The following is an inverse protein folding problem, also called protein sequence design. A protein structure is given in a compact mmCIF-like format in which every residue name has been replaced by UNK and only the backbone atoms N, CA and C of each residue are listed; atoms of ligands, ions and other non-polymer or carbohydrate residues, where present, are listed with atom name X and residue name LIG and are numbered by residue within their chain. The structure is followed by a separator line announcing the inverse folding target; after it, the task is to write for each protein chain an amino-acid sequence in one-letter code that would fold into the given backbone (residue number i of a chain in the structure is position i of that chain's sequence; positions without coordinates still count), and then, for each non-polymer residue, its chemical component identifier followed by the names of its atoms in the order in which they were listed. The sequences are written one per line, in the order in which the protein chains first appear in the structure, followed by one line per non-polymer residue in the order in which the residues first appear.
data_IF_928054467112
#
_entry.id   IF_928054467112
#
_cell.length_a   1.000
_cell.length_b   1.000
_cell.length_c   1.000
_cell.angle_alpha   90.00
_cell.angle_beta   90.00
_cell.angle_gamma   90.00
#
_symmetry.space_group_name_H-M   'P 1'
#
loop_
_entity.id
_entity.type
_entity.pdbx_description
1 polymer ?
#
# COMPACT_ATOMS: atom_id res chain seq x y z
N UNK A 1 -31.85 -1.35 -23.89
CA UNK A 1 -29.92 -0.46 -23.60
C UNK A 1 -30.16 -0.85 -25.10
N UNK A 2 -30.08 -0.29 -26.26
CA UNK A 2 -29.69 -0.59 -27.50
C UNK A 2 -29.71 0.73 -28.06
N UNK A 3 -28.51 1.16 -28.27
CA UNK A 3 -27.73 2.57 -29.14
C UNK A 3 -27.36 2.08 -30.40
N UNK A 4 -27.83 3.13 -31.52
CA UNK A 4 -27.30 2.63 -32.89
C UNK A 4 -26.00 3.27 -32.85
N UNK A 5 -24.94 2.87 -33.21
CA UNK A 5 -23.69 3.30 -33.73
C UNK A 5 -23.41 3.90 -34.70
N UNK A 6 -22.89 4.84 -35.08
CA UNK A 6 -22.38 5.94 -36.27
C UNK A 6 -22.66 5.08 -37.83
N UNK A 7 -23.03 3.30 -37.66
CA UNK A 7 -22.86 2.72 -39.22
C UNK A 7 -24.34 2.16 -38.90
N UNK A 8 -25.20 2.01 -38.06
CA UNK A 8 -26.62 1.81 -37.37
C UNK A 8 -26.26 0.25 -37.13
N UNK A 9 -25.63 -0.30 -36.53
CA UNK A 9 -25.26 -1.48 -35.87
C UNK A 9 -25.93 -1.10 -34.24
N UNK A 10 -26.66 -2.02 -33.55
CA UNK A 10 -27.05 -2.06 -32.73
C UNK A 10 -25.74 -2.55 -31.22
N UNK A 11 -25.54 -1.67 -30.38
CA UNK A 11 -24.76 -2.24 -29.29
C UNK A 11 -25.42 -1.93 -27.64
N UNK A 12 -24.65 -2.53 -27.20
CA UNK A 12 -24.69 -2.25 -25.82
C UNK A 12 -23.59 -1.40 -24.77
N UNK A 13 -22.77 -1.28 -25.62
CA UNK A 13 -22.04 -0.07 -25.16
C UNK A 13 -20.65 0.15 -26.69
N UNK A 14 -19.83 1.18 -25.80
CA UNK A 14 -18.65 1.30 -26.70
C UNK A 14 -17.57 0.99 -25.78
N UNK A 15 -16.49 0.81 -26.44
CA UNK A 15 -15.21 0.44 -26.15
C UNK A 15 -14.29 0.70 -26.82
N UNK A 16 -13.25 2.09 -26.28
CA UNK A 16 -12.73 3.18 -26.73
C UNK A 16 -11.04 2.24 -25.99
N UNK A 17 -10.39 2.47 -27.29
CA UNK A 17 -8.52 2.05 -27.02
C UNK A 17 -7.92 3.08 -26.98
N UNK A 18 -7.32 3.49 -25.94
CA UNK A 18 -6.65 4.67 -25.49
C UNK A 18 -5.69 4.60 -26.24
N UNK A 19 -4.98 3.00 -26.40
CA UNK A 19 -3.56 2.91 -27.51
C UNK A 19 -3.77 3.14 -28.25
N UNK A 20 -4.82 2.63 -29.69
CA UNK A 20 -5.16 2.34 -31.28
C UNK A 20 -6.25 3.77 -31.43
N UNK A 21 -6.92 3.95 -30.23
CA UNK A 21 -8.03 5.47 -30.75
C UNK A 21 -9.29 4.56 -31.45
N UNK A 22 -9.45 2.84 -31.74
CA UNK A 22 -10.07 2.62 -31.78
C UNK A 22 -11.41 2.29 -30.96
N UNK A 23 -12.43 2.54 -31.73
CA UNK A 23 -13.59 2.12 -31.51
C UNK A 23 -14.74 1.20 -31.67
N UNK A 24 -14.90 0.20 -30.80
CA UNK A 24 -15.34 -1.05 -30.76
C UNK A 24 -17.09 -1.06 -30.12
N UNK A 25 -18.05 -1.85 -30.90
CA UNK A 25 -19.00 -2.07 -30.28
C UNK A 25 -19.21 -2.86 -29.00
N UNK A 26 -19.86 -2.86 -27.73
CA UNK A 26 -20.02 -4.07 -27.27
C UNK A 26 -21.21 -4.53 -27.49
N UNK A 27 -21.49 -5.78 -27.74
CA UNK A 27 -22.27 -6.54 -28.68
C UNK A 27 -23.36 -7.66 -27.68
N UNK A 28 -22.56 -7.65 -26.15
CA UNK A 28 -22.95 -8.48 -25.42
C UNK A 28 -23.73 -7.53 -23.97
N UNK A 29 -24.80 -7.92 -23.81
CA UNK A 29 -25.48 -7.04 -22.35
C UNK A 29 -24.55 -7.51 -21.10
N UNK A 30 -23.49 -6.79 -20.46
CA UNK A 30 -23.03 -7.30 -19.39
C UNK A 30 -23.79 -6.71 -18.11
N UNK A 31 -24.40 -7.35 -17.23
CA UNK A 31 -24.59 -6.85 -15.82
C UNK A 31 -24.81 -7.76 -14.42
N UNK A 32 -24.44 -6.87 -13.81
CA UNK A 32 -24.22 -7.85 -12.32
C UNK A 32 -24.98 -6.91 -11.18
N UNK A 33 -25.66 -7.46 -10.53
CA UNK A 33 -26.20 -6.65 -9.39
C UNK A 33 -24.90 -6.43 -8.20
N UNK A 34 -24.71 -4.85 -7.43
CA UNK A 34 -23.63 -4.86 -6.37
C UNK A 34 -23.48 -5.98 -5.34
N UNK A 35 -24.70 -6.57 -5.23
CA UNK A 35 -24.44 -8.13 -4.08
C UNK A 35 -23.65 -9.02 -4.59
N UNK A 36 -23.95 -9.36 -5.82
CA UNK A 36 -23.10 -10.75 -6.91
C UNK A 36 -21.67 -10.26 -7.02
N UNK A 37 -21.46 -8.77 -6.87
CA UNK A 37 -19.67 -8.23 -7.14
C UNK A 37 -18.90 -7.98 -5.97
N UNK A 38 -20.05 -7.47 -4.90
CA UNK A 38 -19.20 -7.19 -3.69
C UNK A 38 -18.31 -8.57 -2.75
N UNK A 39 -17.74 -8.58 -2.30
CA UNK A 39 -16.64 -9.24 -1.84
C UNK A 39 -17.06 -10.87 -2.69
N UNK A 40 -17.41 -10.10 -3.71
CA UNK A 40 -17.31 -11.74 -4.39
C UNK A 40 -16.26 -11.97 -5.71
N UNK A 41 -16.81 -13.70 -6.16
CA UNK A 41 -15.68 -14.07 -7.36
C UNK A 41 -16.72 -13.76 -8.55
N UNK A 42 -16.58 -13.37 -9.69
CA UNK A 42 -17.42 -12.98 -11.16
C UNK A 42 -16.56 -12.74 -12.32
N UNK A 43 -16.93 -13.02 -13.74
CA UNK A 43 -16.40 -12.91 -14.82
C UNK A 43 -15.97 -11.43 -15.01
N UNK A 44 -16.51 -9.86 -14.30
CA UNK A 44 -16.86 -8.77 -14.75
C UNK A 44 -15.46 -8.20 -14.56
N UNK A 45 -14.28 -8.56 -14.14
CA UNK A 45 -12.92 -8.12 -13.87
C UNK A 45 -11.79 -8.30 -15.19
N UNK A 46 -12.13 -8.44 -16.34
CA UNK A 46 -11.90 -8.57 -17.12
C UNK A 46 -11.61 -7.15 -17.88
N UNK A 47 -11.52 -5.96 -17.51
CA UNK A 47 -11.26 -4.57 -18.55
C UNK A 47 -12.59 -3.98 -19.14
N UNK A 48 -13.51 -5.44 -19.52
CA UNK A 48 -14.46 -4.78 -20.35
C UNK A 48 -15.70 -4.35 -20.00
N UNK A 49 -16.43 -2.90 -20.24
CA UNK A 49 -17.23 -2.22 -19.92
C UNK A 49 -18.99 -3.31 -19.06
N UNK A 50 -19.50 -2.75 -18.16
CA UNK A 50 -20.53 -3.46 -17.82
C UNK A 50 -21.43 -2.91 -17.09
N UNK A 51 -22.64 -2.65 -16.36
CA UNK A 51 -23.49 -2.28 -15.85
C UNK A 51 -23.51 -2.56 -14.70
N UNK A 52 -23.63 -2.36 -13.19
CA UNK A 52 -23.56 -2.64 -12.27
C UNK A 52 -25.34 -2.02 -11.35
N UNK A 53 -26.20 -2.88 -11.66
CA UNK A 53 -27.38 -3.12 -11.28
C UNK A 53 -27.96 -3.01 -9.65
N UNK A 54 -28.48 -1.35 -9.53
CA UNK A 54 -28.37 -1.37 -8.34
C UNK A 54 -27.53 -1.05 -6.96
N UNK A 55 -26.36 -0.17 -7.34
CA UNK A 55 -25.26 0.12 -6.58
C UNK A 55 -25.49 0.23 -5.10
N UNK A 56 -24.98 0.13 -4.59
CA UNK A 56 -25.02 0.12 -3.00
C UNK A 56 -26.53 0.00 -2.81
N UNK A 57 -27.76 -1.12 -3.07
CA UNK A 57 -28.86 -1.31 -2.86
C UNK A 57 -30.01 0.03 -3.08
N UNK A 58 -29.17 0.94 -4.02
CA UNK A 58 -30.05 2.13 -4.60
C UNK A 58 -30.91 2.02 -5.72
N UNK A 59 -31.24 2.66 -6.34
CA UNK A 59 -32.04 2.55 -7.48
C UNK A 59 -31.32 2.98 -8.48
N UNK A 60 -30.30 3.63 -8.25
CA UNK A 60 -29.06 4.21 -9.57
C UNK A 60 -28.79 2.70 -9.86
N UNK A 61 -28.40 2.47 -11.13
CA UNK A 61 -27.18 1.68 -11.89
C UNK A 61 -25.87 2.35 -12.00
N UNK A 62 -24.90 1.46 -11.95
CA UNK A 62 -23.30 2.12 -12.29
C UNK A 62 -23.02 1.40 -13.68
N UNK A 63 -22.14 2.65 -14.17
CA UNK A 63 -21.57 2.11 -15.78
C UNK A 63 -20.43 2.07 -15.26
N UNK A 64 -19.54 0.61 -15.72
CA UNK A 64 -18.80 0.48 -14.77
C UNK A 64 -17.55 -0.35 -15.74
N UNK A 65 -16.20 -0.35 -15.37
CA UNK A 65 -14.68 -0.52 -15.85
C UNK A 65 -14.55 -1.49 -14.69
N UNK A 66 -13.80 -2.69 -14.53
CA UNK A 66 -13.32 -3.43 -13.58
C UNK A 66 -11.84 -4.16 -13.75
N UNK A 67 -11.03 -4.20 -13.73
CA UNK A 67 -9.29 -5.07 -13.28
C UNK A 67 -9.00 -5.65 -12.29
N UNK A 68 -8.64 -6.93 -12.82
CA UNK A 68 -7.98 -7.69 -11.55
C UNK A 68 -5.73 -7.84 -12.12
N UNK A 69 -5.41 -7.60 -10.62
CA UNK A 69 -3.69 -7.84 -10.82
C UNK A 69 -3.74 -9.38 -9.91
N UNK A 70 -3.04 -10.09 -10.12
CA UNK A 70 -2.46 -11.64 -9.57
C UNK A 70 -1.66 -10.63 -8.98
N UNK A 71 -1.05 -11.24 -7.48
CA UNK A 71 -0.03 -10.82 -6.88
C UNK A 71 0.55 -11.96 -5.67
N UNK A 72 1.24 -12.52 -6.55
CA UNK A 72 2.09 -14.08 -5.82
C UNK A 72 2.84 -13.36 -4.75
N UNK A 73 2.96 -14.30 -3.86
CA UNK A 73 4.25 -13.82 -2.52
C UNK A 73 4.41 -15.15 -1.84
N UNK A 74 5.62 -15.75 -2.28
CA UNK A 74 6.17 -16.50 -1.79
C UNK A 74 6.38 -16.87 -0.04
N UNK A 75 5.73 -18.83 0.17
CA UNK A 75 5.55 -18.64 1.30
C UNK A 75 7.07 -18.08 2.37
N UNK A 76 6.67 -17.99 3.25
CA UNK A 76 8.00 -17.46 4.29
C UNK A 76 8.71 -16.52 4.28
N UNK A 77 8.11 -15.52 3.46
CA UNK A 77 8.08 -14.00 3.54
C UNK A 77 7.55 -13.00 4.23
N UNK A 78 7.64 -12.03 4.74
CA UNK A 78 7.29 -10.73 5.15
C UNK A 78 6.92 -9.95 4.33
N UNK A 79 5.56 -9.83 4.53
CA UNK A 79 5.05 -8.21 3.29
C UNK A 79 5.44 -7.07 4.32
N UNK A 80 6.63 -6.22 3.66
CA UNK A 80 6.64 -4.84 4.18
C UNK A 80 6.12 -3.62 4.02
N UNK A 81 5.78 -3.61 2.60
CA UNK A 81 4.60 -2.64 2.56
C UNK A 81 3.64 -2.77 1.25
N UNK A 82 2.51 -2.82 0.86
CA UNK A 82 1.60 -2.75 -0.57
C UNK A 82 0.92 -1.26 -0.59
N UNK A 83 0.88 -0.95 -2.23
CA UNK A 83 -0.33 -0.22 -2.00
C UNK A 83 -0.45 -0.55 -3.87
N UNK A 84 -1.95 -0.13 -3.99
CA UNK A 84 -2.03 0.41 -5.12
C UNK A 84 -2.82 1.86 -5.83
N UNK A 85 -1.95 2.26 -6.26
CA UNK A 85 -2.43 3.35 -8.01
C UNK A 85 -3.58 3.05 -8.72
N UNK A 86 -4.33 3.88 -8.34
CA UNK A 86 -5.45 3.75 -9.35
C UNK A 86 -5.79 5.35 -9.90
N UNK A 87 -5.55 4.73 -10.95
CA UNK A 87 -5.91 6.24 -12.05
C UNK A 87 -6.87 6.04 -13.09
N UNK A 88 -8.01 6.76 -12.48
CA UNK A 88 -9.23 6.62 -13.48
C UNK A 88 -9.43 7.61 -14.60
N UNK A 89 -10.23 7.59 -15.76
CA UNK A 89 -10.35 8.46 -16.84
C UNK A 89 -11.37 8.30 -17.66
N UNK A 90 -12.25 9.65 -17.50
CA UNK A 90 -13.34 10.01 -18.17
C UNK A 90 -14.54 10.49 -17.31
N UNK A 91 -15.42 10.70 -17.54
CA UNK A 91 -16.80 10.94 -15.79
C UNK A 91 -17.06 9.64 -15.13
N UNK A 92 -16.20 9.65 -13.78
CA UNK A 92 -16.21 8.64 -13.45
C UNK A 92 -16.49 9.68 -11.77
N UNK A 93 -17.38 8.94 -11.08
CA UNK A 93 -17.97 9.08 -9.76
C UNK A 93 -17.51 8.40 -9.02
N UNK A 94 -16.66 7.16 -9.04
CA UNK A 94 -16.87 6.39 -8.10
C UNK A 94 -16.02 5.20 -8.28
N UNK A 95 -15.48 4.38 -7.24
CA UNK A 95 -14.73 3.28 -6.92
C UNK A 95 -14.57 2.27 -5.78
N UNK A 96 -14.18 1.01 -5.97
CA UNK A 96 -13.59 -0.05 -5.17
C UNK A 96 -12.53 -0.76 -5.11
N UNK A 97 -11.80 -0.64 -4.27
CA UNK A 97 -10.39 -1.27 -4.25
C UNK A 97 -10.98 -2.34 -3.24
N UNK A 98 -10.84 -3.64 -4.10
CA UNK A 98 -11.13 -5.17 -3.21
C UNK A 98 -9.52 -5.79 -3.06
N UNK A 99 -9.67 -6.74 -2.20
CA UNK A 99 -8.20 -7.67 -1.92
C UNK A 99 -8.58 -8.74 -1.87
N UNK A 100 -8.54 -9.83 -2.58
CA UNK A 100 -8.36 -11.44 -2.25
C UNK A 100 -7.09 -11.82 -1.63
N UNK A 101 -7.12 -12.44 -0.75
CA UNK A 101 -6.56 -12.94 0.21
C UNK A 101 -5.88 -14.00 0.31
N UNK A 102 -6.65 -15.04 -0.83
CA UNK A 102 -6.61 -16.37 -0.87
C UNK A 102 -7.73 -17.01 -0.79
N UNK A 103 -8.54 -16.58 0.51
CA UNK A 103 -9.82 -16.87 1.00
C UNK A 103 -11.33 -16.13 0.77
N UNK A 104 -11.09 -14.88 1.27
CA UNK A 104 -12.53 -13.58 0.87
C UNK A 104 -11.58 -12.78 0.04
N UNK A 105 -12.74 -11.98 -0.61
CA UNK A 105 -12.38 -10.64 -0.95
C UNK A 105 -12.85 -9.42 0.13
N UNK A 106 -11.73 -8.82 0.50
CA UNK A 106 -11.66 -7.58 1.12
C UNK A 106 -12.12 -6.50 0.60
N UNK A 107 -12.34 -5.46 1.43
CA UNK A 107 -12.79 -3.78 0.49
C UNK A 107 -11.57 -3.16 1.32
N UNK A 108 -10.38 -2.38 0.80
CA UNK A 108 -9.85 -2.14 1.02
C UNK A 108 -10.14 -0.30 1.09
N UNK A 109 -10.88 -0.27 -0.02
CA UNK A 109 -11.38 1.12 -0.34
C UNK A 109 -12.82 1.04 -0.62
N UNK A 110 -13.84 1.81 -0.61
CA UNK A 110 -15.25 2.10 -1.36
C UNK A 110 -15.32 3.87 -1.22
N UNK A 111 -16.21 4.41 -2.15
CA UNK A 111 -16.35 5.74 -2.68
C UNK A 111 -17.49 6.51 -1.99
N UNK A 112 -17.84 5.27 -0.48
CA UNK A 112 -19.32 5.27 0.52
C UNK A 112 -18.91 4.93 1.46
N UNK A 113 -19.93 4.60 2.75
CA UNK A 113 -19.56 4.39 4.04
C UNK A 113 -20.00 3.00 3.74
N UNK A 114 -19.71 1.88 3.90
CA UNK A 114 -19.27 0.51 3.89
C UNK A 114 -18.41 -0.30 4.48
N UNK A 115 -19.47 -1.10 5.11
CA UNK A 115 -19.17 -2.43 6.46
C UNK A 115 -18.85 -1.95 7.38
N UNK A 116 -19.32 -0.86 7.63
CA UNK A 116 -18.90 0.22 8.99
C UNK A 116 -17.89 0.89 9.10
N UNK A 117 -17.30 0.83 7.94
CA UNK A 117 -16.24 2.58 7.42
C UNK A 117 -16.87 3.54 6.98
N UNK A 118 -16.27 4.54 7.26
CA UNK A 118 -16.56 5.59 7.11
C UNK A 118 -15.68 6.26 6.07
N UNK A 119 -15.96 6.38 4.60
CA UNK A 119 -15.19 6.75 3.70
C UNK A 119 -15.49 8.46 3.42
N UNK A 120 -16.40 8.58 3.02
CA UNK A 120 -16.73 10.17 2.89
C UNK A 120 -18.03 10.70 3.74
N UNK A 121 -17.79 11.92 3.77
CA UNK A 121 -18.82 13.08 4.57
C UNK A 121 -19.60 13.59 3.48
N UNK A 122 -19.03 13.92 2.00
CA UNK A 122 -19.56 14.21 1.31
C UNK A 122 -21.01 12.92 0.83
N UNK A 123 -22.20 13.32 0.56
CA UNK A 123 -23.30 12.90 -0.15
C UNK A 123 -22.59 11.28 -0.69
N UNK A 124 -22.64 9.90 0.20
CA UNK A 124 -22.68 9.37 -0.86
C UNK A 124 -22.56 8.92 -2.02
N UNK A 125 -21.22 8.46 -2.86
CA UNK A 125 -21.01 8.15 -4.69
C UNK A 125 -21.00 9.09 -5.14
N UNK A 126 -20.07 10.32 -4.85
CA UNK A 126 -19.85 11.19 -6.00
C UNK A 126 -18.51 11.96 -5.77
N UNK A 127 -17.88 11.73 -6.52
CA UNK A 127 -16.42 12.46 -6.49
C UNK A 127 -15.11 11.93 -5.90
N UNK A 128 -15.81 10.51 -4.99
CA UNK A 128 -14.68 9.76 -4.11
C UNK A 128 -13.93 9.13 -4.34
N UNK A 129 -12.70 9.36 -5.15
CA UNK A 129 -11.85 8.51 -6.01
C UNK A 129 -10.68 8.51 -5.66
N UNK A 130 -9.94 7.84 -5.35
CA UNK A 130 -9.09 7.56 -4.53
C UNK A 130 -7.75 7.62 -5.38
N UNK A 131 -6.45 7.88 -4.70
CA UNK A 131 -5.43 8.27 -6.23
C UNK A 131 -4.78 7.02 -5.51
N UNK A 132 -4.44 6.63 -4.56
CA UNK A 132 -3.27 5.28 -3.92
C UNK A 132 -3.99 4.79 -2.48
N UNK A 133 -4.06 3.42 -2.87
CA UNK A 133 -4.83 3.03 -1.68
C UNK A 133 -3.79 2.01 -1.16
N UNK A 134 -3.89 2.28 0.76
CA UNK A 134 -2.86 1.20 0.92
C UNK A 134 -3.90 -0.45 1.32
N UNK A 135 -2.96 -1.22 0.89
CA UNK A 135 -3.61 -2.35 0.62
C UNK A 135 -2.93 -4.00 1.81
N UNK A 136 -1.45 -3.09 2.18
CA UNK A 136 -0.61 -4.76 2.84
C UNK A 136 -1.55 -4.97 3.65
N UNK A 137 -1.98 -4.51 4.87
CA UNK A 137 -2.79 -5.66 5.47
C UNK A 137 -3.89 -6.45 4.93
N UNK A 138 -4.26 -6.59 3.92
CA UNK A 138 -4.94 -7.19 3.62
C UNK A 138 -4.55 -8.70 2.74
N UNK A 139 -3.35 -8.54 2.63
CA UNK A 139 -2.47 -9.27 1.62
C UNK A 139 -1.76 -10.61 2.62
N UNK A 140 -1.38 -11.84 2.17
CA UNK A 140 -0.93 -12.94 2.91
C UNK A 140 0.48 -13.64 2.16
N UNK A 141 1.28 -14.26 2.63
CA UNK A 141 2.23 -14.80 2.36
C UNK A 141 1.90 -16.16 1.90
N UNK A 142 2.82 -17.06 0.99
CA UNK A 142 2.36 -18.49 0.65
C UNK A 142 1.65 -18.53 -0.30
N UNK A 143 1.01 -17.27 -1.10
CA UNK A 143 -0.70 -17.37 -2.11
C UNK A 143 -0.22 -16.75 -3.44
N UNK A 144 -1.10 -16.42 -4.13
CA UNK A 144 -1.37 -15.36 -5.08
C UNK A 144 -2.38 -14.63 -4.89
N UNK A 145 -2.18 -13.63 -4.02
CA UNK A 145 -3.42 -12.56 -3.86
C UNK A 145 -3.92 -11.94 -4.77
N UNK A 146 -4.98 -11.47 -4.80
CA UNK A 146 -5.39 -10.38 -6.50
C UNK A 146 -6.00 -9.28 -5.50
N UNK A 147 -5.73 -8.41 -6.38
CA UNK A 147 -6.63 -6.66 -6.20
C UNK A 147 -7.15 -6.49 -7.52
N UNK A 148 -8.47 -5.60 -6.93
CA UNK A 148 -9.20 -5.74 -8.05
C UNK A 148 -9.96 -4.22 -7.82
N UNK A 149 -9.75 -3.50 -8.75
CA UNK A 149 -10.01 -2.06 -8.80
C UNK A 149 -11.41 -1.90 -10.20
N UNK A 150 -12.52 -1.14 -9.45
CA UNK A 150 -13.73 -1.17 -10.38
C UNK A 150 -13.92 0.54 -10.20
N UNK A 151 -14.13 1.23 -10.78
CA UNK A 151 -14.89 2.25 -11.29
C UNK A 151 -15.98 2.55 -11.72
N UNK A 152 -16.42 3.42 -11.72
CA UNK A 152 -18.02 3.46 -11.90
C UNK A 152 -18.54 4.78 -12.30
N UNK A 153 -19.37 5.10 -13.25
CA UNK A 153 -19.87 6.22 -13.24
C UNK A 153 -21.62 5.71 -13.04
N UNK A 154 -22.12 7.16 -11.72
CA UNK A 154 -23.51 6.78 -11.35
C UNK A 154 -24.33 7.27 -12.45
N UNK A 155 -25.29 6.77 -13.01
CA UNK A 155 -26.74 6.61 -13.75
C UNK A 155 -27.83 7.44 -13.81
N UNK A 156 -27.98 8.33 -13.02
CA UNK A 156 -29.19 8.65 -12.57
C UNK A 156 -29.79 9.41 -13.71
N UNK A 157 -30.93 8.71 -14.32
CA UNK A 157 -31.27 8.80 -15.77
C UNK A 157 -31.10 8.97 -16.77
N UNK A 158 -30.01 7.87 -16.84
CA UNK A 158 -29.80 6.88 -18.51
C UNK A 158 -28.11 8.31 -18.97
N UNK A 159 -27.71 8.78 -18.41
CA UNK A 159 -26.60 9.72 -18.63
C UNK A 159 -25.20 8.67 -17.97
N UNK A 160 -25.18 7.94 -19.41
CA UNK A 160 -23.70 6.83 -19.47
C UNK A 160 -22.51 7.80 -19.85
N UNK A 161 -21.57 7.89 -18.66
CA UNK A 161 -20.58 8.36 -19.06
C UNK A 161 -19.48 7.31 -19.45
N UNK A 162 -18.50 7.99 -20.34
CA UNK A 162 -16.97 7.05 -20.61
C UNK A 162 -16.43 7.09 -19.26
N UNK A 163 -16.23 5.56 -18.89
CA UNK A 163 -14.96 5.44 -17.22
C UNK A 163 -14.49 4.61 -18.10
N UNK A 164 -13.01 4.77 -17.77
CA UNK A 164 -11.95 3.63 -17.61
C UNK A 164 -10.87 3.97 -16.93
N UNK A 165 -9.73 2.72 -16.87
CA UNK A 165 -8.95 2.53 -16.12
C UNK A 165 -7.30 2.64 -17.07
N UNK A 166 -6.39 3.48 -16.33
CA UNK A 166 -5.08 3.63 -17.17
C UNK A 166 -3.76 3.40 -16.21
N UNK A 167 -2.95 2.96 -16.80
CA UNK A 167 -1.68 2.32 -16.45
C UNK A 167 -1.74 2.16 -14.35
N UNK A 168 -3.33 1.64 -14.36
CA UNK A 168 -3.26 1.49 -12.87
C UNK A 168 -2.61 0.44 -11.83
N UNK A 169 -1.89 0.34 -11.14
CA UNK A 169 -1.12 -0.64 -10.55
C UNK A 169 -0.63 -1.01 -9.22
N UNK A 170 -0.85 -1.99 -8.73
CA UNK A 170 -0.45 -2.79 -7.33
C UNK A 170 1.05 -3.18 -7.28
N UNK A 171 1.84 -2.04 -6.51
CA UNK A 171 2.96 -3.07 -5.64
C UNK A 171 3.15 -3.34 -4.70
N UNK A 172 4.15 -4.57 -4.36
CA UNK A 172 4.23 -5.00 -2.77
C UNK A 172 5.85 -5.38 -2.68
N UNK A 173 6.11 -4.81 -1.85
CA UNK A 173 7.63 -4.81 -0.76
C UNK A 173 7.55 -6.04 -0.22
N UNK A 174 8.11 -7.48 0.02
CA UNK A 174 8.18 -8.30 0.79
C UNK A 174 9.64 -8.92 0.83
N UNK A 175 9.52 -9.51 1.81
CA UNK A 175 10.97 -9.76 1.91
C UNK A 175 11.35 -11.34 2.63
N UNK A 176 12.34 -12.09 2.63
CA UNK A 176 12.48 -12.99 3.63
C UNK A 176 13.52 -12.67 4.68
N UNK A 177 13.93 -11.56 4.48
CA UNK A 177 15.12 -11.85 5.24
C UNK A 177 14.47 -10.65 6.63
N UNK A 178 15.62 -10.38 7.95
CA UNK A 178 15.44 -9.93 9.13
C UNK A 178 14.83 -8.48 8.97
N UNK A 179 14.10 -7.98 7.45
CA UNK A 179 13.81 -6.70 7.80
C UNK A 179 12.58 -6.48 7.81
N UNK A 180 12.48 -5.40 9.11
CA UNK A 180 11.48 -4.92 10.05
C UNK A 180 11.01 -3.23 9.15
N UNK A 181 9.69 -3.22 8.58
CA UNK A 181 8.68 -2.65 8.17
C UNK A 181 7.31 -2.58 9.08
N UNK A 182 7.35 -1.10 10.27
CA UNK A 182 6.16 -1.03 10.59
C UNK A 182 5.61 -0.18 10.06
N UNK A 183 4.40 0.44 9.45
CA UNK A 183 3.62 1.28 8.89
C UNK A 183 2.47 1.33 9.51
N UNK A 184 2.22 2.93 9.57
CA UNK A 184 1.13 3.52 10.48
C UNK A 184 0.52 4.13 9.15
N UNK A 185 -0.54 3.23 8.87
CA UNK A 185 -1.74 3.53 7.55
C UNK A 185 -2.82 4.44 8.18
N UNK A 186 -2.92 6.05 8.02
CA UNK A 186 -3.96 6.56 7.89
C UNK A 186 -4.82 6.16 7.35
N UNK A 187 -6.24 6.44 7.69
CA UNK A 187 -7.32 6.12 7.36
C UNK A 187 -8.04 6.94 6.01
N UNK A 188 -8.37 5.76 4.64
CA UNK A 188 -8.91 6.76 3.92
C UNK A 188 -9.79 7.71 4.03
N UNK A 189 -10.29 8.82 3.65
CA UNK A 189 -11.60 9.76 4.17
C UNK A 189 -11.69 10.41 3.08
N UNK A 190 -12.61 10.66 2.41
CA UNK A 190 -13.26 12.39 1.31
C UNK A 190 -13.32 13.33 2.41
N UNK A 191 -13.32 14.37 2.63
CA UNK A 191 -13.73 15.44 3.33
C UNK A 191 -14.77 16.55 3.06
N UNK A 192 -15.54 17.02 3.40
CA UNK A 192 -16.63 18.10 2.55
C UNK A 192 -15.64 19.93 2.58
N UNK A 193 -14.55 19.72 2.79
CA UNK A 193 -13.59 21.10 2.48
C UNK A 193 -12.42 20.93 1.83
N UNK A 194 -11.86 22.03 1.28
CA UNK A 194 -10.89 22.01 0.36
C UNK A 194 -9.43 21.86 1.51
N UNK A 195 -9.44 21.38 2.84
CA UNK A 195 -8.61 21.24 3.47
C UNK A 195 -8.76 20.11 4.68
N UNK A 196 -7.98 19.17 4.83
CA UNK A 196 -8.19 17.99 5.58
C UNK A 196 -6.55 18.07 6.47
N UNK A 197 -6.97 17.26 7.63
CA UNK A 197 -6.03 17.73 8.45
C UNK A 197 -5.55 16.25 9.33
N UNK A 198 -6.02 15.03 9.04
CA UNK A 198 -6.22 14.07 9.94
C UNK A 198 -4.62 13.63 10.68
N UNK A 199 -4.94 12.95 11.77
CA UNK A 199 -3.35 12.64 12.87
C UNK A 199 -3.67 11.46 12.69
N UNK A 200 -2.48 11.06 12.66
CA UNK A 200 -1.96 9.97 13.60
C UNK A 200 -0.96 9.31 14.11
N UNK A 201 -1.21 8.25 15.25
CA UNK A 201 0.10 7.96 16.40
C UNK A 201 0.96 7.35 15.27
N UNK A 202 2.02 6.96 15.45
CA UNK A 202 2.93 5.92 15.38
C UNK A 202 4.26 5.73 16.34
N UNK A 203 4.78 4.79 16.12
CA UNK A 203 5.92 4.15 17.10
C UNK A 203 6.93 3.71 16.61
N UNK A 204 7.82 4.45 17.89
CA UNK A 204 9.35 3.87 17.07
C UNK A 204 10.10 2.86 18.39
N UNK A 205 10.69 2.17 17.81
CA UNK A 205 11.45 1.30 19.12
C UNK A 205 12.90 1.58 18.73
N UNK A 206 13.66 0.42 19.21
CA UNK A 206 14.81 0.68 19.08
C UNK A 206 15.35 0.16 17.64
N UNK A 207 16.89 0.78 17.23
CA UNK A 207 17.22 0.65 16.08
C UNK A 207 16.68 1.08 15.07
N UNK A 208 15.46 1.29 15.05
CA UNK A 208 15.00 2.50 13.37
C UNK A 208 15.83 3.18 13.14
N UNK A 209 16.44 2.97 11.53
CA UNK A 209 17.41 3.49 10.81
C UNK A 209 16.34 4.50 9.65
N UNK A 210 15.50 4.52 9.31
CA UNK A 210 14.66 5.60 8.24
C UNK A 210 13.12 5.83 9.02
N UNK A 211 12.38 6.88 8.82
CA UNK A 211 11.25 6.84 9.05
C UNK A 211 10.61 8.03 8.13
N UNK A 212 9.82 6.87 7.09
CA UNK A 212 9.19 7.76 5.85
C UNK A 212 8.19 8.14 6.21
N UNK A 213 7.32 9.42 5.28
CA UNK A 213 6.29 9.06 5.14
C UNK A 213 5.89 9.21 3.73
N UNK A 214 4.74 8.13 3.34
CA UNK A 214 4.82 7.92 1.61
C UNK A 214 3.50 8.80 2.09
N UNK A 215 3.36 9.76 1.29
CA UNK A 215 1.58 10.14 0.77
C UNK A 215 1.09 10.24 -0.50
N UNK A 216 0.08 9.69 0.15
CA UNK A 216 -0.91 9.30 -1.12
C UNK A 216 -2.55 10.50 -0.68
N UNK A 217 -3.07 11.01 -1.56
CA UNK A 217 -3.83 12.31 -1.99
C UNK A 217 -4.69 12.27 -2.89
N UNK A 218 -5.39 13.16 -3.04
CA UNK A 218 -6.71 13.34 -4.01
C UNK A 218 -5.71 13.69 -5.75
N UNK A 219 -6.12 14.06 -6.72
CA UNK A 219 -5.61 13.78 -7.81
C UNK A 219 -5.65 15.65 -7.93
N UNK A 220 -6.65 16.30 -7.10
CA UNK A 220 -6.82 17.90 -7.07
C UNK A 220 -6.00 18.70 -5.74
N UNK A 221 -5.40 17.80 -5.03
CA UNK A 221 -3.97 18.15 -3.72
C UNK A 221 -3.23 19.14 -4.43
N UNK A 222 -2.91 20.19 -4.43
CA UNK A 222 -1.98 20.88 -4.36
C UNK A 222 -0.96 21.17 -3.71
N UNK A 223 -0.96 21.12 -2.29
CA UNK A 223 0.19 21.44 -1.44
C UNK A 223 0.05 20.82 0.05
N UNK A 224 0.95 20.15 0.90
CA UNK A 224 0.87 19.63 2.07
C UNK A 224 2.04 19.81 2.83
N UNK A 225 1.42 20.39 4.11
CA UNK A 225 2.28 20.44 5.41
C UNK A 225 2.36 19.32 6.30
N UNK A 226 3.48 18.96 7.12
CA UNK A 226 3.61 17.67 7.53
C UNK A 226 3.92 18.28 8.87
N UNK A 227 3.42 18.10 10.18
CA UNK A 227 3.60 18.54 11.43
C UNK A 227 3.44 17.05 12.32
N UNK A 228 5.07 17.27 13.38
CA UNK A 228 4.85 15.95 14.21
C UNK A 228 4.70 16.90 16.01
N UNK A 229 4.71 16.03 16.55
CA UNK A 229 4.84 16.19 18.25
C UNK A 229 5.53 14.70 18.94
N UNK A 230 5.63 15.38 20.31
CA UNK A 230 5.72 14.08 20.96
C UNK A 230 4.74 14.63 21.95
N UNK A 231 5.06 13.61 23.31
CA UNK A 231 3.91 13.99 24.71
C UNK A 231 4.32 15.60 25.18
N UNK A 232 5.52 15.76 25.01
CA UNK A 232 5.88 17.21 25.78
C UNK A 232 6.45 18.24 24.49
N UNK A 233 6.20 18.24 23.37
CA UNK A 233 6.55 19.58 22.19
C UNK A 233 5.23 19.53 21.78
N UNK A 234 4.85 20.62 21.37
CA UNK A 234 4.08 21.61 20.80
C UNK A 234 4.00 20.72 18.98
N UNK A 235 3.23 20.96 18.37
CA UNK A 235 3.05 20.81 17.04
C UNK A 235 4.22 21.63 16.20
N UNK A 236 5.35 20.64 15.68
CA UNK A 236 6.34 21.56 15.04
C UNK A 236 6.67 20.76 13.52
N UNK A 237 6.62 21.80 12.51
CA UNK A 237 6.55 21.87 11.62
C UNK A 237 7.56 20.92 10.78
N UNK A 238 7.62 19.83 10.00
CA UNK A 238 8.49 19.39 9.10
C UNK A 238 8.81 19.57 7.85
N UNK A 239 7.18 19.67 7.31
CA UNK A 239 7.22 19.98 5.88
C UNK A 239 6.03 20.90 5.26
N UNK A 240 6.17 21.85 4.40
CA UNK A 240 5.22 22.31 3.87
C UNK A 240 5.51 23.45 2.27
N UNK A 241 4.56 22.14 1.29
CA UNK A 241 5.26 22.37 -0.11
C UNK A 241 4.03 22.07 -1.02
N UNK A 242 4.49 21.59 -2.52
CA UNK A 242 4.17 20.25 -3.25
C UNK A 242 4.02 19.23 -2.34
N UNK A 243 3.08 18.27 -3.15
CA UNK A 243 2.68 16.72 -2.89
C UNK A 243 3.94 16.12 -3.00
N UNK A 244 5.37 15.81 -2.50
CA UNK A 244 5.95 14.17 -2.80
C UNK A 244 5.50 13.24 -2.85
N UNK A 245 6.04 12.42 -3.31
CA UNK A 245 5.28 10.79 -3.51
C UNK A 245 6.27 10.19 -1.87
N UNK A 246 7.03 10.28 -1.21
CA UNK A 246 7.45 10.20 -0.03
C UNK A 246 8.88 11.63 0.86
N UNK A 247 8.47 11.62 2.36
CA UNK A 247 9.41 12.42 2.65
C UNK A 247 10.07 11.69 3.40
N UNK A 248 11.40 12.15 3.77
CA UNK A 248 12.09 11.33 4.64
C UNK A 248 11.87 12.33 5.95
N UNK A 249 10.85 11.98 6.90
CA UNK A 249 10.82 12.88 7.91
C UNK A 249 11.34 12.70 8.80
N UNK A 250 12.72 11.66 9.18
CA UNK A 250 13.78 11.84 10.53
C UNK A 250 15.03 12.67 9.56
N UNK A 251 15.34 12.36 8.44
CA UNK A 251 16.52 13.50 7.51
C UNK A 251 15.86 15.03 7.97
N UNK A 252 14.35 15.03 7.84
CA UNK A 252 14.18 16.72 8.03
C UNK A 252 13.92 17.08 9.42
N UNK A 253 13.71 15.99 10.53
CA UNK A 253 13.69 16.04 12.02
C UNK A 253 15.01 16.62 12.57
N UNK A 254 16.19 15.63 11.72
CA UNK A 254 17.50 15.72 12.57
C UNK A 254 18.12 16.99 11.71
N UNK A 255 17.89 17.92 10.80
CA UNK A 255 18.23 19.10 10.77
C UNK A 255 17.97 20.38 11.19
N UNK A 256 16.59 20.10 11.58
CA UNK A 256 15.66 21.27 12.49
C UNK A 256 15.14 20.70 13.92
N UNK A 257 13.98 20.49 13.92
CA UNK A 257 13.32 20.52 14.91
C UNK A 257 13.74 18.93 16.29
N UNK A 258 14.35 18.00 15.75
CA UNK A 258 14.73 17.06 16.76
C UNK A 258 13.85 16.68 17.82
N UNK A 259 12.49 15.93 17.01
CA UNK A 259 11.03 15.85 18.10
C UNK A 259 11.47 14.61 18.30
N UNK A 260 11.68 13.64 17.39
CA UNK A 260 11.94 11.92 17.42
C UNK A 260 13.42 11.66 16.82
N UNK A 261 14.47 12.60 16.56
CA UNK A 261 15.88 11.95 16.26
C UNK A 261 16.94 12.66 17.76
N UNK A 262 17.68 11.68 17.49
CA UNK A 262 18.99 11.69 19.20
C UNK A 262 20.31 12.57 18.27
N UNK A 263 20.32 12.31 17.17
CA UNK A 263 21.71 12.74 16.88
C UNK A 263 22.01 12.49 15.23
N UNK A 264 22.87 12.81 14.34
CA UNK A 264 23.54 12.51 12.96
C UNK A 264 22.98 13.66 11.98
N UNK A 265 23.03 13.29 10.84
CA UNK A 265 22.99 13.94 9.90
C UNK A 265 21.68 13.36 9.05
N UNK A 266 20.80 13.93 8.13
CA UNK A 266 19.87 14.01 6.70
C UNK A 266 20.31 12.61 7.00
N UNK A 267 21.65 12.00 5.99
CA UNK A 267 22.18 10.91 5.34
C UNK A 267 22.20 9.65 6.60
N UNK A 268 22.19 9.80 7.65
CA UNK A 268 22.22 8.92 8.77
C UNK A 268 22.08 9.58 9.93
N UNK A 269 20.96 9.14 10.67
CA UNK A 269 20.45 9.53 12.09
C UNK A 269 20.01 8.64 12.75
N UNK A 270 20.15 8.95 13.87
CA UNK A 270 19.77 8.20 14.98
C UNK A 270 18.10 8.40 15.61
N UNK A 271 17.36 7.28 16.07
CA UNK A 271 16.13 7.96 16.43
C UNK A 271 15.98 7.63 17.92
N UNK A 272 15.11 8.34 18.34
CA UNK A 272 14.56 7.97 20.14
C UNK A 272 13.30 7.40 19.95
N UNK A 273 13.24 5.82 20.60
CA UNK A 273 11.92 5.30 20.75
C UNK A 273 11.10 6.20 21.61
N UNK A 274 10.04 5.60 21.13
CA UNK A 274 9.24 6.54 21.34
C UNK A 274 7.71 6.42 20.75
N UNK A 275 6.71 7.27 21.15
CA UNK A 275 5.03 7.53 20.76
C UNK A 275 5.00 9.06 20.26
N UNK A 276 4.72 9.09 18.90
CA UNK A 276 4.66 10.50 18.19
C UNK A 276 3.09 10.39 17.25
N UNK A 277 2.82 11.46 17.59
CA UNK A 277 2.14 11.67 16.37
C UNK A 277 2.14 13.24 15.17
N UNK A 278 1.57 12.52 14.26
CA UNK A 278 1.77 13.47 12.98
C UNK A 278 0.62 13.58 12.54
N UNK A 279 0.64 14.96 11.95
CA UNK A 279 -0.52 15.84 11.32
C UNK A 279 -0.19 16.12 9.92
N UNK A 280 -1.21 15.44 9.04
CA UNK A 280 -0.52 15.98 7.54
C UNK A 280 -1.37 16.26 6.62
N UNK A 281 -1.72 17.84 6.99
CA UNK A 281 -2.77 18.89 6.54
C UNK A 281 -2.55 18.42 4.53
N UNK A 282 -3.50 18.37 4.50
CA UNK A 282 -3.45 18.44 2.53
C UNK A 282 -4.31 19.41 2.20
N UNK A 283 -3.84 20.27 1.37
CA UNK A 283 -5.10 21.33 0.61
C UNK A 283 -5.10 21.39 -0.80
N UNK A 284 -6.64 20.87 -1.40
CA UNK A 284 -6.76 21.25 -2.64
C UNK A 284 -6.98 22.26 -3.65
N UNK A 285 -6.93 22.12 -4.49
CA UNK A 285 -7.15 23.09 -5.39
C UNK A 285 -8.49 23.95 -5.66
N UNK A 286 -9.15 24.25 -6.56
CA UNK A 286 -10.15 24.60 -7.08
C UNK A 286 -11.49 23.68 -7.15
N UNK A 287 -12.74 23.94 -6.58
CA UNK A 287 -13.41 22.92 -5.90
C UNK A 287 -14.06 22.24 -7.61
N UNK A 288 -13.56 22.87 -8.53
CA UNK A 288 -13.98 22.29 -9.98
C UNK A 288 -12.81 20.86 -10.62
N UNK A 289 -11.66 21.40 -9.73
CA UNK A 289 -10.55 19.75 -9.46
C UNK A 289 -11.19 18.65 -9.19
N UNK A 290 -11.85 19.02 -8.60
CA UNK A 290 -12.28 17.90 -7.38
C UNK A 290 -13.49 17.00 -7.97
N UNK A 291 -14.29 17.54 -8.71
CA UNK A 291 -15.41 16.90 -9.77
C UNK A 291 -16.53 17.22 -8.41
N UNK A 292 -16.74 17.40 -7.16
CA UNK A 292 -17.83 18.24 -6.48
C UNK A 292 -16.88 18.45 -5.41
N UNK A 293 -17.97 20.11 -5.02
CA UNK A 293 -17.59 20.56 -3.81
C UNK A 293 -16.74 20.42 -2.71
N UNK A 294 -15.36 20.86 -2.84
CA UNK A 294 -13.65 20.62 -1.95
C UNK A 294 -13.81 19.35 -1.71
N UNK A 295 -14.05 18.35 -2.37
CA UNK A 295 -13.46 17.31 -1.33
C UNK A 295 -12.49 16.42 -1.52
N UNK A 296 -11.42 17.52 -0.58
CA UNK A 296 -10.16 16.44 -0.29
C UNK A 296 -10.39 14.80 -0.03
N UNK A 297 -9.02 13.84 -0.88
CA UNK A 297 -9.39 12.76 -0.27
C UNK A 297 -7.84 12.24 0.04
N UNK A 298 -7.83 12.06 1.22
CA UNK A 298 -7.01 11.16 2.06
C UNK A 298 -6.69 9.97 1.61
N UNK A 299 -5.71 9.47 0.71
CA UNK A 299 -5.98 7.89 0.48
C UNK A 299 -4.20 6.98 0.30
N UNK A 300 -4.27 6.35 0.98
CA UNK A 300 -2.51 5.91 0.97
C UNK A 300 -1.62 6.01 1.38
N UNK A 301 -1.65 7.19 2.54
CA UNK A 301 -0.60 7.76 3.57
C UNK A 301 -0.48 7.24 4.39
N UNK A 302 0.67 6.84 4.85
CA UNK A 302 1.45 6.19 5.95
C UNK A 302 2.71 6.46 6.57
N UNK A 303 2.94 6.61 7.98
CA UNK A 303 3.98 6.47 8.58
C UNK A 303 4.86 5.26 8.29
N UNK A 304 6.29 4.91 7.32
CA UNK A 304 6.80 3.71 7.42
C UNK A 304 7.87 4.58 8.82
N UNK A 305 8.30 3.13 9.67
CA UNK A 305 9.34 3.07 10.64
C UNK A 305 10.33 1.92 10.07
N UNK A 306 11.22 2.13 9.72
CA UNK A 306 11.99 1.31 9.21
C UNK A 306 13.13 0.90 10.00
N UNK A 307 13.34 -0.49 10.66
CA UNK A 307 14.67 -0.85 11.02
C UNK A 307 15.29 -2.16 10.39
N UNK A 308 16.23 -1.39 9.43
CA UNK A 308 16.88 -2.40 8.50
C UNK A 308 18.29 -2.85 9.60
N UNK A 309 17.41 -4.07 10.14
CA UNK A 309 18.45 -4.82 10.32
C UNK A 309 18.74 -5.48 9.06
N UNK A 310 19.66 -5.52 8.35
CA UNK A 310 20.47 -5.61 7.70
C UNK A 310 21.83 -5.56 8.74
N UNK A 311 21.75 -6.81 9.62
CA UNK A 311 23.05 -7.20 9.68
C UNK A 311 23.91 -7.00 8.69
N UNK A 312 24.90 -6.23 9.02
CA UNK A 312 26.37 -6.75 8.29
C UNK A 312 26.64 -8.21 9.23
N UNK A 313 26.02 -9.22 8.43
CA UNK A 313 26.52 -10.64 8.44
C UNK A 313 26.24 -10.65 10.22
N UNK A 314 24.71 -11.12 10.59
CA UNK A 314 24.78 -11.66 11.78
C UNK A 314 25.09 -12.83 11.98
N UNK A 315 26.15 -13.06 12.82
CA UNK A 315 26.68 -14.43 12.92
C UNK A 315 26.58 -14.56 14.26
N UNK A 316 26.33 -15.65 14.71
CA UNK A 316 26.73 -16.24 16.33
C UNK A 316 27.63 -17.38 16.22
N UNK A 317 28.45 -17.08 17.08
CA UNK A 317 29.88 -18.19 17.04
C UNK A 317 29.32 -19.18 17.95
N UNK A 318 29.73 -20.32 18.14
CA UNK A 318 29.56 -21.42 19.12
C UNK A 318 30.89 -22.17 18.72
N UNK A 319 31.52 -22.34 20.34
CA UNK A 319 32.65 -23.86 20.37
C UNK A 319 32.14 -25.10 20.78
N UNK A 320 32.69 -26.11 19.65
CA UNK A 320 32.56 -27.23 20.21
C UNK A 320 33.47 -28.00 20.04
N UNK A 321 33.83 -29.54 20.31
CA UNK A 321 34.90 -30.52 20.34
C UNK A 321 34.86 -30.64 18.76
N UNK A 322 34.03 -30.59 17.79
CA UNK A 322 33.36 -30.84 16.46
C UNK A 322 32.72 -29.85 15.80
N UNK A 323 32.98 -29.87 14.45
CA UNK A 323 32.32 -28.69 13.27
C UNK A 323 30.68 -28.80 13.53
N UNK A 324 30.08 -30.15 13.50
CA UNK A 324 28.99 -30.16 13.70
C UNK A 324 28.02 -29.62 14.49
N UNK A 325 28.70 -30.05 15.86
CA UNK A 325 28.04 -29.79 17.09
C UNK A 325 28.57 -28.07 16.90
N UNK A 326 29.57 -27.18 16.74
CA UNK A 326 30.01 -25.91 16.83
C UNK A 326 28.75 -25.28 15.89
N UNK A 327 28.24 -25.85 14.56
CA UNK A 327 27.61 -25.35 13.86
C UNK A 327 26.11 -24.96 13.64
N UNK A 328 25.52 -26.57 14.64
CA UNK A 328 24.35 -26.61 15.37
C UNK A 328 23.84 -25.70 16.55
N UNK A 329 24.70 -25.83 17.41
CA UNK A 329 24.65 -24.88 18.57
C UNK A 329 25.01 -22.74 17.97
N UNK A 330 25.85 -22.85 16.90
CA UNK A 330 25.55 -21.24 16.32
C UNK A 330 24.55 -21.22 15.43
N UNK A 331 24.05 -22.04 14.86
CA UNK A 331 22.77 -22.12 14.28
C UNK A 331 21.64 -21.55 15.00
N UNK A 332 21.77 -22.34 16.16
CA UNK A 332 20.41 -22.40 17.39
C UNK A 332 20.70 -21.02 18.10
N UNK A 333 21.69 -20.10 18.22
CA UNK A 333 22.06 -19.25 19.30
C UNK A 333 21.38 -18.10 17.95
N UNK A 334 21.92 -17.77 16.62
CA UNK A 334 21.38 -17.00 15.79
C UNK A 334 19.58 -17.00 15.72
N UNK A 335 18.78 -18.06 15.71
CA UNK A 335 17.67 -18.55 15.86
C UNK A 335 17.10 -17.51 17.36
N UNK A 336 18.01 -17.94 18.09
CA UNK A 336 17.35 -17.13 19.29
C UNK A 336 17.44 -15.92 19.21
N UNK A 337 18.40 -15.51 19.41
CA UNK A 337 19.14 -13.71 18.68
C UNK A 337 17.73 -13.19 18.00
N UNK A 338 17.35 -13.88 16.56
CA UNK A 338 16.47 -13.49 16.14
C UNK A 338 15.07 -13.36 16.44
N UNK A 339 14.92 -14.51 17.36
CA UNK A 339 13.76 -14.98 17.65
C UNK A 339 13.13 -13.84 19.01
N UNK A 340 14.64 -13.32 19.88
CA UNK A 340 14.41 -12.80 20.58
C UNK A 340 14.30 -11.08 20.56
N UNK A 341 14.49 -10.65 18.98
CA UNK A 341 14.47 -10.03 18.39
C UNK A 341 12.96 -9.37 17.40
N UNK A 342 12.48 -10.12 17.61
CA UNK A 342 10.96 -10.37 17.10
C UNK A 342 10.90 -10.61 16.02
N UNK A 343 12.28 -11.30 15.35
CA UNK A 343 11.81 -12.11 13.81
C UNK A 343 11.05 -13.50 13.51
N UNK A 344 10.35 -14.04 12.83
CA UNK A 344 10.20 -15.70 12.64
C UNK A 344 11.19 -15.68 11.16
N UNK A 345 11.99 -16.44 11.44
CA UNK A 345 12.58 -17.12 10.38
C UNK A 345 12.81 -18.25 10.17
N UNK A 346 12.80 -18.63 8.54
CA UNK A 346 12.89 -20.01 8.05
C UNK A 346 14.10 -20.43 8.63
N UNK A 347 14.46 -21.47 9.16
CA UNK A 347 15.91 -21.96 9.12
C UNK A 347 16.39 -22.77 8.31
N UNK A 348 16.05 -23.15 7.19
CA UNK A 348 16.43 -23.13 5.84
C UNK A 348 17.65 -22.31 5.12
N UNK A 349 16.85 -21.00 5.78
CA UNK A 349 17.58 -19.55 4.99
C UNK A 349 19.25 -19.85 5.75
N UNK A 350 19.46 -20.36 6.64
CA UNK A 350 20.58 -19.81 7.62
C UNK A 350 21.54 -21.23 7.29
N UNK A 351 22.96 -20.28 6.41
CA UNK A 351 24.15 -21.18 6.05
C UNK A 351 25.16 -20.82 7.62
N UNK A 352 25.33 -22.03 7.81
CA UNK A 352 26.74 -22.31 8.70
C UNK A 352 28.14 -22.49 8.06
N UNK A 353 29.02 -22.24 9.11
CA UNK A 353 30.35 -22.38 8.64
C UNK A 353 31.02 -23.11 10.19
N UNK A 354 32.41 -23.50 9.91
CA UNK A 354 32.62 -23.78 11.31
C UNK A 354 34.32 -23.85 10.99
N UNK A 355 35.38 -23.14 11.63
CA UNK A 355 36.47 -23.29 11.52
C UNK A 355 37.03 -24.32 12.95
N UNK A 356 38.21 -24.80 12.38
CA UNK A 356 39.22 -25.30 13.28
C UNK A 356 40.19 -24.46 13.57
N UNK A 357 40.04 -24.16 14.97
CA UNK A 357 41.61 -23.34 15.71
C UNK A 357 42.27 -24.30 16.78
N UNK A 358 43.29 -24.91 15.99
CA UNK A 358 43.91 -26.18 17.24
C UNK A 358 44.68 -25.27 18.28
N UNK A 359 45.20 -25.67 19.46
CA UNK A 359 45.99 -25.54 20.51
C UNK A 359 47.18 -24.91 20.22
N UNK A 360 47.05 -24.29 19.23
CA UNK A 360 49.27 -23.61 19.44
C UNK A 360 48.57 -22.17 18.52
N UNK A 361 49.06 -20.91 19.22
CA UNK A 361 49.09 -19.88 18.82
C UNK A 361 49.78 -19.81 17.40
N UNK A 362 49.21 -19.47 16.26
CA UNK A 362 49.22 -19.27 14.77
C UNK A 362 49.18 -20.51 13.84
N UNK A 363 48.45 -21.46 14.46
CA UNK A 363 47.64 -22.40 12.98
C UNK A 363 46.97 -21.78 12.33
N UNK A 364 47.08 -21.50 10.64
CA UNK A 364 46.08 -20.80 9.78
C UNK A 364 45.27 -21.25 9.94
N UNK A 365 43.96 -20.80 9.21
CA UNK A 365 42.53 -20.82 9.21
C UNK A 365 42.70 -21.98 8.07
N UNK A 366 42.37 -22.86 8.63
CA UNK A 366 41.96 -24.12 7.19
C UNK A 366 40.60 -23.69 7.02
N UNK A 367 40.18 -23.08 5.85
CA UNK A 367 39.09 -23.22 5.14
C UNK A 367 38.13 -24.50 4.72
N UNK A 368 37.66 -25.52 5.49
CA UNK A 368 37.36 -26.72 5.19
C UNK A 368 35.84 -26.62 4.58
N UNK A 369 35.85 -26.34 3.21
CA UNK A 369 34.42 -26.38 2.77
C UNK A 369 35.21 -25.66 0.43
N UNK A 370 36.24 -26.37 0.20
CA UNK A 370 36.21 -26.35 -1.27
C UNK A 370 35.16 -27.37 -1.94
N UNK A 371 33.97 -27.27 -2.13
CA UNK A 371 33.46 -27.35 -3.85
C UNK A 371 33.43 -29.19 -3.73
N UNK A 372 32.10 -29.69 -3.39
CA UNK A 372 32.13 -31.03 -4.25
C UNK A 372 30.77 -30.20 -5.06
N UNK A 373 31.30 -31.02 -6.53
CA UNK A 373 30.62 -31.10 -7.90
C UNK A 373 28.95 -31.13 -7.64
#
# INVERSE_FOLDING_TARGET
LTRLDTNGTLGYGRIYDLNTGTVTSLNTRRVITWNSMVRQNHAYSDGLPFVIDSVNGWTADGSAVSVTQDIPIPPGSRILDAYTVVNPYGGVDDALVEVWNGTAWNVAFCSFDYGGVDYSIVSDGYGNVPGIVYIRDYLRAGQTNRVRVTIWDNVPRQDYDLVGLVDSYSTVSYTSLPIQWHNYPFNSYQNSTNVSAPVRQFTIGSDAKKVLLFVGAGLDTKSIKVEVKNSTSAWTQLYSGPVPFSLDIGAIDVAGSRIFTTGGNPGNYSTRPGTYNIRVTINSGAGWESGDSNAEIYSGTRVAVIYPKFLANMWATEYANDAYTAQALARQELIAMLQASGYSIDPSLIRTEALYTGDIPNSLPVRLTLWRD
#
